data_IF_024184996321
#
_entry.id   IF_024184996321
#
_cell.length_a   1.000
_cell.length_b   1.000
_cell.length_c   1.000
_cell.angle_alpha   90.00
_cell.angle_beta   90.00
_cell.angle_gamma   90.00
#
_symmetry.space_group_name_H-M   'P 1'
#
loop_
_entity.id
_entity.type
_entity.pdbx_description
1 polymer ?
#
# COMPACT_ATOMS: atom_id res chain seq x y z
N UNK A 1 -23.81 4.25 7.49
CA UNK A 1 -22.95 4.69 7.49
C UNK A 1 -22.36 5.11 8.41
N UNK A 2 -20.66 4.58 8.39
CA UNK A 2 -19.90 3.80 9.21
C UNK A 2 -19.38 5.15 9.51
N UNK A 3 -18.89 5.47 10.70
CA UNK A 3 -18.37 6.61 11.62
C UNK A 3 -16.70 6.70 11.14
N UNK A 4 -16.25 7.92 10.86
CA UNK A 4 -15.02 8.29 10.36
C UNK A 4 -14.29 8.31 11.60
N UNK A 5 -13.07 7.34 11.55
CA UNK A 5 -12.34 7.19 12.54
C UNK A 5 -11.13 7.97 12.69
N UNK A 6 -11.27 9.04 11.85
CA UNK A 6 -10.20 10.57 12.03
C UNK A 6 -9.21 10.36 10.88
N UNK A 7 -9.52 9.72 9.82
CA UNK A 7 -8.62 9.37 8.46
C UNK A 7 -9.34 9.86 7.03
N UNK A 8 -10.66 9.97 7.58
CA UNK A 8 -11.44 11.23 6.39
C UNK A 8 -12.31 9.98 6.02
N UNK A 9 -13.18 10.76 4.64
CA UNK A 9 -14.28 10.14 3.77
C UNK A 9 -13.44 9.18 3.21
N UNK A 10 -13.88 7.45 2.62
CA UNK A 10 -13.20 7.05 1.87
C UNK A 10 -13.10 7.88 0.05
N UNK A 11 -11.88 7.47 -0.17
CA UNK A 11 -11.36 7.98 -1.68
C UNK A 11 -11.71 6.94 -2.50
N UNK A 12 -12.41 7.48 -3.86
CA UNK A 12 -12.81 6.94 -5.13
C UNK A 12 -11.64 7.15 -5.39
N UNK A 13 -11.21 6.07 -6.28
CA UNK A 13 -10.03 6.06 -7.26
C UNK A 13 -10.80 5.52 -8.11
N UNK A 14 -10.71 6.64 -9.65
CA UNK A 14 -11.23 5.95 -10.71
C UNK A 14 -10.36 5.08 -12.09
N UNK A 15 -10.97 4.50 -12.72
CA UNK A 15 -10.29 3.34 -13.36
C UNK A 15 -9.19 3.67 -14.15
N UNK A 16 -9.40 4.72 -14.68
CA UNK A 16 -8.00 5.36 -15.28
C UNK A 16 -6.83 5.34 -14.46
N UNK A 17 -7.09 6.04 -13.38
CA UNK A 17 -5.66 6.27 -12.17
C UNK A 17 -5.94 5.28 -11.69
N UNK A 18 -6.66 3.94 -11.86
CA UNK A 18 -6.04 2.53 -11.21
C UNK A 18 -5.27 1.89 -12.09
N UNK A 19 -5.74 2.01 -13.34
CA UNK A 19 -4.75 1.42 -14.51
C UNK A 19 -2.91 1.96 -14.36
N UNK A 20 -3.20 3.40 -13.73
CA UNK A 20 -2.01 3.78 -13.64
C UNK A 20 -1.17 3.89 -12.38
N UNK A 21 -1.56 3.26 -11.52
CA UNK A 21 -1.39 2.83 -9.86
C UNK A 21 -0.71 1.47 -10.87
N UNK A 22 -1.34 0.65 -11.03
CA UNK A 22 -1.26 -0.79 -11.30
C UNK A 22 -0.08 -0.78 -12.20
N UNK A 23 0.42 -0.01 -13.19
CA UNK A 23 1.62 0.39 -14.44
C UNK A 23 2.71 0.94 -13.06
N UNK A 24 2.32 1.32 -12.41
CA UNK A 24 3.65 2.35 -11.45
C UNK A 24 3.99 0.97 -10.65
N UNK A 25 3.16 0.17 -9.66
CA UNK A 25 3.47 -0.80 -9.13
C UNK A 25 3.97 -2.10 -9.53
N UNK A 26 3.99 -2.33 -10.87
CA UNK A 26 3.76 -3.57 -11.92
C UNK A 26 5.87 -3.13 -11.66
N UNK A 27 6.56 -1.73 -12.38
CA UNK A 27 7.42 -1.36 -12.66
C UNK A 27 8.36 -0.91 -10.97
N UNK A 28 7.58 -1.43 -9.94
CA UNK A 28 8.54 -1.30 -8.30
C UNK A 28 8.53 -2.70 -7.98
N UNK A 29 9.23 -3.78 -8.35
CA UNK A 29 9.26 -5.00 -7.85
C UNK A 29 9.19 -4.44 -6.17
N UNK A 30 9.16 -6.03 -5.46
CA UNK A 30 9.34 -5.70 -3.60
C UNK A 30 11.06 -5.98 -3.55
N UNK A 31 11.71 -6.11 -4.16
CA UNK A 31 13.30 -6.17 -4.15
C UNK A 31 13.69 -4.23 -4.66
N UNK A 32 13.17 -3.79 -5.28
CA UNK A 32 13.25 -2.37 -5.14
C UNK A 32 12.71 -1.57 -4.42
N UNK A 33 11.75 -1.85 -3.43
CA UNK A 33 11.09 -1.75 -2.21
C UNK A 33 12.11 -2.30 -0.59
N UNK A 34 12.81 -3.29 -1.31
CA UNK A 34 13.47 -3.62 -0.32
C UNK A 34 15.30 -3.12 -0.22
N UNK A 35 15.50 -2.15 -1.13
CA UNK A 35 16.85 -1.93 -1.32
C UNK A 35 16.33 -0.36 -0.82
N UNK A 36 15.57 0.50 -0.85
CA UNK A 36 15.09 1.93 -0.74
C UNK A 36 14.46 2.32 0.48
N UNK A 37 13.96 1.02 1.44
CA UNK A 37 13.31 0.92 2.58
C UNK A 37 14.10 1.70 3.75
N UNK A 38 13.63 2.41 4.57
CA UNK A 38 14.53 2.89 5.52
C UNK A 38 13.83 2.69 6.91
N UNK A 39 14.19 1.48 7.99
CA UNK A 39 12.83 1.24 8.91
C UNK A 39 13.22 2.42 9.90
N UNK A 40 14.53 2.68 10.48
CA UNK A 40 14.87 3.47 10.93
C UNK A 40 14.81 5.04 10.87
N UNK A 41 14.45 5.61 9.27
CA UNK A 41 13.96 6.53 9.36
C UNK A 41 12.02 6.35 9.70
N UNK A 42 11.88 5.40 9.22
CA UNK A 42 10.44 5.06 9.43
C UNK A 42 10.02 5.32 10.70
N UNK A 43 10.35 4.76 11.64
CA UNK A 43 10.26 4.54 12.64
C UNK A 43 10.77 5.99 13.63
N UNK A 44 11.66 6.54 13.63
CA UNK A 44 11.67 8.70 14.04
C UNK A 44 10.72 9.53 13.50
N UNK A 45 10.34 8.91 12.00
CA UNK A 45 8.93 9.71 11.69
C UNK A 45 7.52 9.17 12.93
N UNK A 46 7.69 7.81 13.64
CA UNK A 46 6.35 7.48 14.12
C UNK A 46 5.23 7.13 12.95
N UNK A 47 5.84 6.73 12.07
CA UNK A 47 4.91 6.02 11.17
C UNK A 47 4.33 4.96 11.55
N UNK A 48 3.01 4.71 11.69
CA UNK A 48 1.99 3.47 11.55
C UNK A 48 2.27 2.53 10.98
N UNK A 49 2.83 0.83 11.54
CA UNK A 49 2.21 0.76 13.10
C UNK A 49 2.87 0.99 14.34
N UNK A 50 4.27 1.67 13.58
CA UNK A 50 5.35 1.76 14.73
C UNK A 50 6.22 0.56 15.15
N UNK A 51 5.99 -0.94 14.91
CA UNK A 51 6.76 -1.33 14.90
C UNK A 51 7.59 -2.22 14.03
N UNK A 52 8.50 -0.64 13.23
CA UNK A 52 9.00 -0.78 12.21
C UNK A 52 10.60 -1.15 12.85
N UNK A 53 11.38 -1.71 14.20
CA UNK A 53 12.05 -2.21 14.71
C UNK A 53 12.15 -3.58 14.62
N UNK A 54 11.19 -4.23 14.73
CA UNK A 54 10.91 -5.70 14.78
C UNK A 54 11.81 -6.45 13.69
N UNK A 55 12.56 -7.46 14.36
CA UNK A 55 13.06 -8.40 13.45
C UNK A 55 12.31 -8.96 12.26
N UNK A 56 13.28 -8.43 11.09
CA UNK A 56 12.83 -9.13 9.98
C UNK A 56 11.25 -8.65 9.19
N UNK A 57 11.29 -7.41 9.87
CA UNK A 57 9.42 -6.84 9.39
C UNK A 57 9.34 -6.79 8.08
N UNK A 58 10.75 -6.76 7.21
CA UNK A 58 10.20 -6.83 5.80
C UNK A 58 9.29 -7.76 5.29
N UNK A 59 10.34 -8.99 5.75
CA UNK A 59 9.49 -10.41 5.37
C UNK A 59 8.50 -10.66 6.01
N UNK A 60 8.37 -10.07 6.60
CA UNK A 60 6.90 -10.93 7.75
C UNK A 60 5.81 -9.98 7.34
N UNK A 61 6.07 -9.10 7.52
CA UNK A 61 4.90 -7.86 8.00
C UNK A 61 4.75 -6.52 6.17
N UNK A 62 6.12 -6.27 5.84
CA UNK A 62 5.43 -5.33 4.70
C UNK A 62 5.57 -6.00 3.10
N UNK A 63 6.45 -7.22 3.13
CA UNK A 63 6.45 -7.82 1.25
C UNK A 63 5.60 -8.20 1.13
N UNK A 64 4.96 -9.17 2.40
CA UNK A 64 3.57 -10.20 1.66
C UNK A 64 2.03 -8.70 1.11
N UNK A 65 2.30 -7.91 1.98
CA UNK A 65 1.13 -6.61 1.84
C UNK A 65 1.60 -6.06 0.78
N UNK A 66 2.61 -5.54 0.13
CA UNK A 66 2.72 -5.31 -0.78
C UNK A 66 2.88 -6.28 -2.38
N UNK A 67 2.60 -7.26 -1.87
CA UNK A 67 2.56 -8.74 -2.61
C UNK A 67 1.35 -8.31 -3.01
N UNK A 68 0.23 -8.42 -2.37
CA UNK A 68 -1.21 -8.46 -1.89
C UNK A 68 -1.63 -7.09 -2.62
N UNK A 69 -1.24 -5.78 -1.85
CA UNK A 69 -1.60 -4.72 -3.08
C UNK A 69 -1.29 -4.46 -4.37
N UNK A 70 0.11 -5.29 -4.90
CA UNK A 70 0.52 -5.22 -6.49
C UNK A 70 -0.98 -6.15 -7.28
N UNK A 71 -1.27 -7.39 -6.49
CA UNK A 71 -1.94 -8.28 -6.69
C UNK A 71 -3.62 -7.38 -6.95
N UNK A 72 -3.90 -7.25 -5.85
CA UNK A 72 -5.38 -6.50 -5.98
C UNK A 72 -5.37 -5.08 -6.98
N UNK A 73 -4.21 -4.30 -7.55
CA UNK A 73 -4.36 -3.26 -8.51
C UNK A 73 -4.14 -3.87 -9.69
N UNK A 74 -3.41 -5.16 -9.70
CA UNK A 74 -3.38 -5.79 -11.17
C UNK A 74 -5.17 -6.40 -11.63
N UNK A 75 -5.58 -7.10 -10.79
CA UNK A 75 -7.19 -7.20 -10.93
C UNK A 75 -7.83 -6.26 -11.33
N UNK A 76 -8.22 -5.50 -10.34
CA UNK A 76 -8.77 -4.40 -10.46
C UNK A 76 -8.63 -3.36 -11.70
N UNK A 77 -6.91 -3.14 -12.62
CA UNK A 77 -6.82 -2.61 -13.56
C UNK A 77 -7.51 -3.46 -14.60
N UNK A 78 -7.49 -5.04 -14.61
CA UNK A 78 -7.75 -5.95 -15.76
C UNK A 78 -8.98 -5.85 -15.73
N UNK A 79 -9.99 -5.63 -15.06
CA UNK A 79 -11.48 -5.57 -14.64
C UNK A 79 -12.22 -4.12 -14.96
N UNK A 80 -10.96 -2.74 -15.21
CA UNK A 80 -11.59 -1.61 -15.31
C UNK A 80 -12.25 -1.19 -14.41
N UNK A 81 -12.11 -1.66 -13.15
CA UNK A 81 -12.88 -1.65 -11.83
C UNK A 81 -12.61 0.15 -11.08
N UNK A 82 -13.13 0.83 -10.34
CA UNK A 82 -12.25 1.86 -9.69
C UNK A 82 -12.43 1.24 -8.17
N UNK A 83 -11.01 2.17 -7.49
CA UNK A 83 -11.31 1.27 -6.58
C UNK A 83 -11.44 2.49 -4.99
N UNK A 84 -12.08 1.80 -4.32
CA UNK A 84 -12.36 2.70 -2.77
C UNK A 84 -11.05 2.37 -1.49
N UNK A 85 -10.91 3.31 -0.90
CA UNK A 85 -9.83 3.40 -0.36
C UNK A 85 -10.21 4.06 1.07
N UNK A 86 -10.48 3.18 2.08
CA UNK A 86 -10.75 3.28 3.30
C UNK A 86 -9.97 3.21 4.20
N UNK A 87 -9.16 4.15 5.19
CA UNK A 87 -8.63 3.78 6.55
C UNK A 87 -9.61 4.24 7.70
N UNK A 88 -10.01 3.09 8.17
CA UNK A 88 -10.85 2.16 9.65
C UNK A 88 -10.37 2.58 10.73
#
# INVERSE_FOLDING_TARGET
MGTDLGHGPAHLIDPRTVKKISAALDALPASEVAARVDFEAMRGADIYPGFWDEQDVFHTWLRPRYKDLRKFYRRAARASSAVLVAIL
#
